data_IF_579080280705
#
_entry.id   IF_579080280705
#
_cell.length_a   1.000
_cell.length_b   1.000
_cell.length_c   1.000
_cell.angle_alpha   90.00
_cell.angle_beta   90.00
_cell.angle_gamma   90.00
#
_symmetry.space_group_name_H-M   'P 1'
#
loop_
_entity.id
_entity.type
_entity.pdbx_description
1 polymer ?
#
# COMPACT_ATOMS: atom_id res chain seq x y z
N UNK A 1 8.26 -63.83 -2.75
CA UNK A 1 7.46 -64.30 -3.10
C UNK A 1 5.88 -63.87 -3.69
N UNK A 2 5.52 -63.76 -4.97
CA UNK A 2 4.91 -63.98 -5.44
C UNK A 2 3.96 -63.11 -5.55
N UNK A 3 3.59 -61.87 -6.44
CA UNK A 3 3.05 -62.14 -7.74
C UNK A 3 1.73 -62.97 -7.95
N UNK A 4 0.42 -62.29 -7.74
CA UNK A 4 -0.41 -62.36 -9.20
C UNK A 4 -1.11 -61.82 -9.33
N UNK A 5 -1.46 -61.21 -10.53
CA UNK A 5 -2.22 -60.64 -11.55
C UNK A 5 -3.77 -61.05 -11.47
N UNK A 6 -4.75 -59.98 -11.54
CA UNK A 6 -5.97 -60.26 -12.07
C UNK A 6 -5.66 -58.78 -13.34
N UNK A 7 -6.26 -59.24 -14.43
CA UNK A 7 -6.78 -58.68 -15.70
C UNK A 7 -7.80 -59.41 -15.28
N UNK A 8 -8.75 -57.74 -15.76
CA UNK A 8 -10.41 -58.14 -16.89
C UNK A 8 -11.08 -56.50 -16.73
N UNK A 9 -11.13 -56.05 -17.85
CA UNK A 9 -12.02 -55.90 -19.18
C UNK A 9 -12.39 -55.05 -19.72
N UNK A 10 -11.70 -54.77 -20.61
CA UNK A 10 -12.47 -53.61 -21.69
C UNK A 10 -14.17 -53.92 -21.67
N UNK A 11 -14.91 -52.89 -21.27
CA UNK A 11 -16.24 -52.42 -22.02
C UNK A 11 -16.62 -51.71 -22.65
N UNK A 12 -16.58 -51.51 -24.29
CA UNK A 12 -16.98 -50.44 -25.14
C UNK A 12 -18.18 -50.55 -25.35
N UNK A 13 -18.93 -48.97 -24.65
CA UNK A 13 -19.79 -48.14 -24.72
C UNK A 13 -19.93 -47.20 -25.84
N UNK A 14 -20.48 -47.78 -26.57
CA UNK A 14 -21.19 -46.39 -28.03
C UNK A 14 -21.69 -45.06 -27.24
N UNK A 15 -21.37 -44.30 -27.64
CA UNK A 15 -21.89 -43.03 -27.24
C UNK A 15 -22.46 -42.61 -28.09
N UNK A 16 -23.77 -42.46 -28.54
CA UNK A 16 -24.54 -41.95 -29.49
C UNK A 16 -24.17 -40.04 -29.46
N UNK A 17 -23.67 -39.56 -30.69
CA UNK A 17 -23.72 -37.88 -30.87
C UNK A 17 -25.48 -37.12 -30.96
N UNK A 18 -25.30 -37.02 -29.72
CA UNK A 18 -26.59 -35.77 -30.01
C UNK A 18 -25.95 -34.49 -30.47
N UNK A 19 -27.15 -33.98 -31.18
CA UNK A 19 -26.45 -32.77 -32.00
C UNK A 19 -27.73 -31.89 -31.06
N UNK A 20 -26.91 -31.32 -30.11
CA UNK A 20 -27.66 -30.17 -29.80
C UNK A 20 -27.21 -28.83 -30.42
N UNK A 21 -28.29 -28.34 -31.11
CA UNK A 21 -28.29 -26.97 -31.70
C UNK A 21 -28.42 -25.86 -30.60
N UNK A 22 -27.44 -25.49 -30.99
CA UNK A 22 -27.08 -23.68 -30.09
C UNK A 22 -27.56 -23.22 -31.08
N UNK A 23 -29.12 -22.61 -30.28
CA UNK A 23 -30.14 -21.12 -30.96
C UNK A 23 -28.94 -19.96 -30.38
N UNK A 24 -28.17 -18.88 -31.24
CA UNK A 24 -27.54 -17.80 -30.84
C UNK A 24 -28.55 -16.99 -30.36
N UNK A 25 -28.91 -16.57 -29.29
CA UNK A 25 -29.51 -15.72 -28.96
C UNK A 25 -28.58 -14.18 -28.80
N UNK A 26 -28.82 -13.51 -30.32
CA UNK A 26 -28.33 -12.49 -30.03
C UNK A 26 -28.79 -10.80 -29.27
N UNK A 27 -28.01 -11.28 -27.97
CA UNK A 27 -28.98 -9.82 -27.28
C UNK A 27 -27.71 -8.68 -27.40
N UNK A 28 -28.30 -7.60 -27.68
CA UNK A 28 -27.62 -6.23 -28.05
C UNK A 28 -26.62 -6.01 -26.33
N UNK A 29 -25.95 -6.43 -26.49
CA UNK A 29 -24.75 -5.84 -25.02
C UNK A 29 -24.85 -4.00 -25.36
N UNK A 30 -26.09 -3.26 -24.74
CA UNK A 30 -25.60 -2.15 -24.18
C UNK A 30 -24.69 -2.08 -23.23
N UNK A 31 -23.65 -2.10 -23.97
CA UNK A 31 -22.09 -0.90 -22.85
C UNK A 31 -22.80 0.29 -22.33
N UNK A 32 -23.48 0.19 -21.55
CA UNK A 32 -23.66 1.80 -20.84
C UNK A 32 -22.12 1.64 -19.76
N UNK A 33 -21.36 2.55 -20.97
CA UNK A 33 -20.06 2.94 -20.49
C UNK A 33 -20.80 3.83 -19.72
N UNK A 34 -20.55 3.38 -17.97
CA UNK A 34 -20.73 4.79 -17.43
C UNK A 34 -19.11 5.49 -16.98
N UNK A 35 -19.02 6.37 -17.91
CA UNK A 35 -17.55 7.40 -18.06
C UNK A 35 -17.33 7.74 -16.41
N UNK A 36 -16.48 7.50 -15.87
CA UNK A 36 -16.24 7.84 -14.87
C UNK A 36 -15.88 9.08 -14.59
N UNK A 37 -16.38 10.02 -13.67
CA UNK A 37 -16.27 11.69 -13.98
C UNK A 37 -14.63 12.01 -13.29
N UNK A 38 -13.89 12.78 -14.06
CA UNK A 38 -13.06 13.13 -13.93
C UNK A 38 -12.07 14.20 -13.10
N UNK A 39 -13.70 14.18 -12.10
CA UNK A 39 -13.83 14.86 -10.88
C UNK A 39 -13.04 14.85 -9.88
N UNK A 40 -12.31 13.45 -10.30
CA UNK A 40 -11.38 13.23 -9.09
C UNK A 40 -9.66 13.37 -8.74
N UNK A 41 -9.27 14.45 -9.65
CA UNK A 41 -8.27 14.81 -9.97
C UNK A 41 -7.47 16.00 -8.70
N UNK A 42 -8.04 16.30 -8.06
CA UNK A 42 -7.51 17.27 -6.72
C UNK A 42 -7.63 16.92 -5.06
N UNK A 43 -7.54 15.61 -5.16
CA UNK A 43 -7.49 14.73 -3.81
C UNK A 43 -6.02 14.03 -3.54
N UNK A 44 -5.30 14.10 -2.88
CA UNK A 44 -4.42 13.61 -2.73
C UNK A 44 -4.09 12.58 -2.83
N UNK A 45 -3.63 11.21 -3.19
CA UNK A 45 -3.77 10.28 -3.71
C UNK A 45 -3.41 9.05 -2.14
N UNK A 46 -2.94 9.91 -1.13
CA UNK A 46 -2.69 9.85 -0.13
C UNK A 46 -3.00 10.63 1.32
N UNK A 47 -3.32 9.30 2.29
CA UNK A 47 -3.50 9.83 3.53
C UNK A 47 -2.72 9.66 4.86
N UNK A 48 -2.79 10.26 5.59
CA UNK A 48 -2.28 10.04 6.94
C UNK A 48 -2.80 8.71 7.29
N UNK A 49 -1.39 7.98 7.59
CA UNK A 49 -1.57 6.49 8.11
C UNK A 49 -2.27 6.14 9.98
N UNK A 50 -2.30 7.33 10.58
CA UNK A 50 -3.08 7.54 11.61
C UNK A 50 -4.47 8.25 11.53
N UNK A 51 -5.23 7.57 11.95
CA UNK A 51 -6.46 8.10 12.49
C UNK A 51 -6.66 9.55 12.78
N UNK A 52 -7.37 10.59 12.30
CA UNK A 52 -7.27 11.60 13.17
C UNK A 52 -6.66 12.68 12.79
N UNK A 53 -5.48 12.59 12.70
CA UNK A 53 -4.18 12.97 12.21
C UNK A 53 -3.29 12.46 13.60
N UNK A 54 -1.87 12.95 13.71
CA UNK A 54 -0.90 13.11 14.69
C UNK A 54 -0.25 13.77 14.94
N UNK A 55 0.18 14.39 15.96
CA UNK A 55 1.69 15.41 16.16
C UNK A 55 2.59 14.65 15.71
N UNK A 56 3.35 15.06 15.10
CA UNK A 56 4.88 14.78 14.63
C UNK A 56 5.65 15.32 15.58
N UNK A 57 6.59 14.18 16.25
CA UNK A 57 7.02 14.48 17.08
C UNK A 57 8.45 14.42 16.80
N UNK A 58 9.22 13.65 15.64
CA UNK A 58 10.20 14.27 14.93
C UNK A 58 9.90 14.27 13.40
N UNK A 59 10.51 15.02 12.72
CA UNK A 59 9.99 15.71 11.29
C UNK A 59 11.09 15.00 10.51
N UNK A 60 11.22 14.65 9.26
CA UNK A 60 11.94 14.16 8.08
C UNK A 60 13.30 14.90 8.12
N UNK A 61 14.50 14.22 8.29
CA UNK A 61 15.66 15.66 8.42
C UNK A 61 16.89 14.35 7.43
N UNK A 62 16.85 14.50 6.25
CA UNK A 62 17.53 13.59 5.21
C UNK A 62 18.78 13.79 5.97
N UNK A 63 19.72 12.50 5.77
CA UNK A 63 21.52 12.63 6.09
C UNK A 63 22.10 13.69 4.90
N UNK A 64 23.25 14.77 5.03
CA UNK A 64 23.95 15.41 4.32
C UNK A 64 24.51 14.31 3.53
N UNK A 65 25.51 13.47 4.13
CA UNK A 65 25.75 12.55 3.36
C UNK A 65 25.64 10.84 3.51
N UNK A 66 26.13 10.55 2.63
CA UNK A 66 25.94 8.66 2.36
C UNK A 66 26.10 8.01 3.74
N UNK A 67 25.08 7.59 4.66
CA UNK A 67 25.36 7.09 5.64
C UNK A 67 25.86 8.23 7.07
N UNK A 68 25.29 9.50 6.64
CA UNK A 68 25.39 10.80 7.71
C UNK A 68 23.94 10.01 8.76
N UNK A 69 24.63 10.64 10.06
CA UNK A 69 22.84 11.09 10.41
C UNK A 69 21.52 11.83 10.31
N UNK A 70 20.50 11.04 9.97
CA UNK A 70 19.18 11.83 9.82
C UNK A 70 18.39 11.31 10.26
N UNK A 71 16.83 11.47 9.77
CA UNK A 71 15.71 11.09 10.00
C UNK A 71 15.16 10.76 8.59
N UNK A 72 14.51 9.59 8.19
CA UNK A 72 14.33 9.38 6.84
C UNK A 72 12.94 8.60 6.53
N UNK A 73 12.19 9.66 7.85
CA UNK A 73 10.51 9.70 7.85
C UNK A 73 10.19 10.57 8.72
N UNK A 74 9.11 10.51 9.18
CA UNK A 74 8.89 10.99 10.47
C UNK A 74 8.13 10.63 11.39
N UNK A 75 8.32 11.00 12.66
CA UNK A 75 7.75 9.75 14.42
C UNK A 75 6.37 10.68 14.17
N UNK A 76 5.52 10.00 14.17
CA UNK A 76 4.11 10.45 14.38
C UNK A 76 3.65 9.92 15.98
N UNK A 77 2.86 10.94 16.99
CA UNK A 77 2.47 10.16 18.38
C UNK A 77 1.63 9.07 17.77
N UNK A 78 2.05 8.45 18.86
CA UNK A 78 0.73 7.24 18.89
C UNK A 78 1.08 6.72 19.95
N UNK A 79 0.53 5.14 20.50
CA UNK A 79 0.24 4.56 21.70
C UNK A 79 0.60 2.71 21.17
N UNK A 80 1.16 2.06 21.90
CA UNK A 80 0.54 0.60 21.97
C UNK A 80 -0.29 0.35 21.53
N UNK A 81 -0.86 -0.49 20.04
CA UNK A 81 -1.72 -1.23 19.78
C UNK A 81 -3.05 -0.05 19.05
N UNK A 82 -2.28 1.17 18.85
CA UNK A 82 -2.81 2.06 17.58
C UNK A 82 -2.84 1.25 16.54
N UNK A 83 -4.59 2.03 15.59
CA UNK A 83 -4.28 1.44 14.46
C UNK A 83 -3.55 2.46 13.23
N UNK A 84 -2.91 1.36 12.69
CA UNK A 84 -2.30 1.85 11.37
C UNK A 84 -2.84 1.66 9.85
N UNK A 85 -2.99 2.56 9.15
CA UNK A 85 -3.49 2.83 8.11
C UNK A 85 -3.00 2.72 6.88
N UNK A 86 -3.33 1.92 5.15
CA UNK A 86 -2.75 2.51 4.36
C UNK A 86 -2.73 3.63 3.71
N UNK A 87 -1.89 4.21 3.61
CA UNK A 87 -1.55 5.62 3.27
C UNK A 87 -2.06 5.85 2.05
N UNK A 88 -2.29 4.55 1.04
CA UNK A 88 -2.93 4.74 -0.34
C UNK A 88 -3.26 3.63 -0.83
N UNK A 89 -3.78 3.26 -1.88
CA UNK A 89 -3.87 1.93 -3.09
C UNK A 89 -2.46 1.14 -2.99
N UNK A 90 -2.24 0.34 -2.56
CA UNK A 90 -0.95 0.04 -2.61
C UNK A 90 -0.53 -2.16 -2.64
N UNK A 91 0.44 -2.95 -2.79
CA UNK A 91 0.69 -4.03 -2.87
C UNK A 91 1.69 -3.71 -1.54
N UNK A 92 1.23 -4.84 -0.45
CA UNK A 92 2.11 -5.16 0.44
C UNK A 92 3.41 -5.80 0.06
N UNK A 93 4.97 -4.91 0.09
CA UNK A 93 6.18 -5.31 -0.15
C UNK A 93 6.72 -6.45 0.93
N UNK A 94 6.74 -5.75 1.84
CA UNK A 94 7.27 -6.63 3.13
C UNK A 94 6.05 -6.68 4.47
N UNK A 95 6.19 -7.43 5.21
CA UNK A 95 5.59 -7.22 6.44
C UNK A 95 6.38 -8.21 7.27
N UNK A 96 6.75 -7.97 8.43
CA UNK A 96 7.66 -8.63 9.37
C UNK A 96 8.51 -8.41 9.88
N UNK A 97 9.33 -8.68 10.42
CA UNK A 97 10.44 -8.25 11.78
C UNK A 97 11.97 -8.08 10.96
N UNK A 98 12.06 -6.55 11.32
CA UNK A 98 13.83 -6.05 10.92
C UNK A 98 14.38 -5.64 12.40
N UNK A 99 15.49 -6.16 12.32
CA UNK A 99 16.36 -5.66 13.64
C UNK A 99 15.60 -5.71 14.94
N UNK A 100 14.93 -6.56 14.96
CA UNK A 100 13.24 -7.03 16.45
C UNK A 100 12.68 -5.89 16.34
N UNK A 101 12.44 -5.40 15.07
CA UNK A 101 11.06 -5.09 15.58
C UNK A 101 9.84 -5.08 14.20
N UNK A 102 8.76 -5.22 14.37
CA UNK A 102 8.36 -4.96 13.14
C UNK A 102 8.07 -4.15 12.14
N UNK A 103 7.77 -4.74 11.02
CA UNK A 103 7.61 -3.32 9.60
C UNK A 103 7.05 -3.99 8.65
N UNK A 104 6.22 -3.00 7.81
CA UNK A 104 5.23 -2.95 6.61
C UNK A 104 5.81 -2.22 5.90
N UNK A 105 6.16 -2.61 4.66
CA UNK A 105 6.13 -1.50 3.39
C UNK A 105 5.14 -1.78 2.26
N UNK A 106 4.42 -0.70 1.83
CA UNK A 106 3.61 -0.79 0.68
C UNK A 106 4.00 0.15 -0.24
N UNK A 107 4.15 -0.99 -1.48
CA UNK A 107 4.48 -0.18 -2.83
C UNK A 107 3.37 0.00 -4.03
N UNK A 108 3.39 1.38 -3.78
CA UNK A 108 2.24 2.19 -5.09
C UNK A 108 2.47 2.19 -6.24
N UNK A 109 1.53 2.45 -6.87
CA UNK A 109 1.36 2.19 -8.56
C UNK A 109 2.11 3.49 -9.19
N UNK A 110 2.27 4.64 -8.45
CA UNK A 110 3.37 5.85 -8.93
C UNK A 110 4.88 5.62 -8.07
N UNK A 111 5.16 4.04 -7.73
CA UNK A 111 6.86 3.59 -7.68
C UNK A 111 7.00 4.04 -6.52
N UNK A 112 6.21 4.86 -5.53
CA UNK A 112 7.15 5.31 -4.34
C UNK A 112 6.27 4.06 -3.20
N UNK A 113 7.15 3.78 -1.87
CA UNK A 113 7.27 2.65 -1.53
C UNK A 113 7.31 3.81 0.35
N UNK A 114 5.79 2.98 0.93
CA UNK A 114 5.68 3.84 2.46
C UNK A 114 5.75 2.95 3.36
N UNK A 115 6.33 3.36 4.47
CA UNK A 115 6.98 2.18 5.56
C UNK A 115 6.82 2.37 7.01
N UNK A 116 6.47 1.51 7.66
CA UNK A 116 5.48 1.38 8.62
C UNK A 116 6.24 0.76 9.71
N UNK A 117 6.81 1.38 11.04
CA UNK A 117 7.17 0.86 12.01
C UNK A 117 7.34 1.65 13.29
N UNK A 118 7.63 0.94 14.87
CA UNK A 118 7.67 -0.59 15.14
C UNK A 118 5.59 -0.71 15.12
N UNK A 119 5.33 -2.35 14.22
CA UNK A 119 4.21 -2.22 14.03
C UNK A 119 3.97 -3.90 14.28
N UNK A 120 2.89 -5.13 14.82
CA UNK A 120 2.44 -5.81 14.29
C UNK A 120 1.41 -5.99 13.05
N UNK A 121 2.00 -6.70 11.52
CA UNK A 121 1.05 -7.02 10.45
C UNK A 121 0.07 -7.46 10.98
N UNK A 122 -0.77 -6.98 10.35
CA UNK A 122 -2.15 -7.49 10.10
C UNK A 122 -2.28 -8.35 8.25
N UNK A 123 -1.55 -7.51 7.71
CA UNK A 123 -1.59 -7.81 6.41
C UNK A 123 -0.38 -9.45 5.72
N UNK A 124 -0.24 -9.86 4.67
CA UNK A 124 0.42 -10.51 4.10
C UNK A 124 1.22 -9.95 2.94
N UNK A 125 2.96 -10.48 2.71
CA UNK A 125 3.41 -9.85 1.00
C UNK A 125 2.61 -10.65 0.56
N UNK A 126 2.51 -9.75 -1.00
CA UNK A 126 1.99 -9.77 -2.13
C UNK A 126 0.25 -9.25 -1.48
N UNK A 127 -0.58 -8.89 -0.77
CA UNK A 127 -1.93 -8.43 -0.75
C UNK A 127 -2.08 -7.43 -1.27
N UNK A 128 -2.99 -7.11 -1.48
CA UNK A 128 -3.61 -5.77 -2.09
C UNK A 128 -4.03 -5.42 -1.27
N UNK A 129 -4.51 -3.83 -0.77
CA UNK A 129 -4.74 -2.95 0.25
C UNK A 129 -5.47 -1.65 -0.44
N UNK A 130 -6.56 -1.18 -0.02
CA UNK A 130 -7.16 0.14 -0.38
C UNK A 130 -6.41 1.20 0.79
N UNK A 131 -6.74 2.20 0.00
CA UNK A 131 -6.28 3.59 1.10
C UNK A 131 -7.23 3.66 1.91
N UNK A 132 -6.36 3.71 3.16
CA UNK A 132 -7.13 3.74 4.72
C UNK A 132 -8.15 2.41 5.46
N UNK A 133 -6.91 1.41 4.64
CA UNK A 133 -7.19 0.15 5.20
C UNK A 133 -6.48 -0.39 6.46
N UNK A 134 -6.85 -1.00 7.47
CA UNK A 134 -5.92 -1.57 8.50
C UNK A 134 -4.95 -2.27 8.47
N UNK A 135 -3.49 -2.01 8.11
CA UNK A 135 -2.68 -2.68 7.50
C UNK A 135 -1.58 -3.28 8.75
N UNK A 136 -1.59 -2.66 9.88
CA UNK A 136 -1.20 -2.70 11.48
C UNK A 136 -1.55 -2.62 12.45
N UNK A 137 -1.16 -2.42 13.68
CA UNK A 137 -0.95 -1.90 15.06
C UNK A 137 0.07 -1.70 15.25
N UNK A 138 0.79 -0.44 15.51
CA UNK A 138 1.34 0.02 16.62
C UNK A 138 2.58 -0.91 17.52
N UNK A 139 3.12 -1.32 17.50
CA UNK A 139 3.72 -2.27 18.54
C UNK A 139 5.59 -2.46 18.65
N UNK A 140 5.42 -2.04 20.33
CA UNK A 140 7.34 -1.68 20.66
C UNK A 140 7.30 -0.29 20.78
N UNK A 141 8.56 -0.11 20.57
CA UNK A 141 9.30 1.48 20.60
C UNK A 141 10.43 1.63 19.36
N UNK A 142 10.12 2.88 18.56
CA UNK A 142 11.25 3.35 18.11
C UNK A 142 12.24 4.41 18.72
N UNK A 143 13.79 4.14 17.91
CA UNK A 143 14.79 4.79 18.83
C UNK A 143 14.49 5.80 18.85
N UNK A 144 14.08 7.37 18.13
CA UNK A 144 14.09 8.30 18.18
C UNK A 144 12.61 8.87 19.15
N UNK A 145 11.90 7.38 19.49
CA UNK A 145 10.88 8.13 20.62
C UNK A 145 10.65 7.61 22.21
N UNK A 146 12.26 6.90 22.21
CA UNK A 146 12.22 6.24 23.29
C UNK A 146 12.49 6.90 24.55
N UNK A 147 11.90 6.52 25.50
CA UNK A 147 11.28 5.33 25.84
C UNK A 147 9.64 4.96 25.38
N UNK A 148 9.20 6.66 24.70
CA UNK A 148 7.65 6.81 24.30
C UNK A 148 7.51 5.65 23.01
N UNK A 149 6.37 5.17 22.91
CA UNK A 149 6.26 4.90 21.39
C UNK A 149 5.57 5.85 20.88
N UNK A 150 5.87 5.34 19.45
CA UNK A 150 5.52 6.10 18.29
C UNK A 150 5.14 5.47 16.69
N UNK A 151 4.80 5.80 15.85
CA UNK A 151 5.01 5.50 15.06
C UNK A 151 6.11 5.77 13.82
N UNK A 152 6.93 5.54 13.24
CA UNK A 152 7.88 6.14 12.08
C UNK A 152 6.96 5.41 10.96
N UNK A 153 6.78 6.61 10.04
CA UNK A 153 6.12 6.28 8.85
C UNK A 153 7.51 6.85 7.81
N UNK A 154 7.99 6.12 6.83
CA UNK A 154 8.44 6.76 5.88
C UNK A 154 8.53 6.54 4.49
N UNK A 155 8.65 7.28 3.44
CA UNK A 155 8.62 7.40 2.26
C UNK A 155 9.69 7.40 1.46
N UNK A 156 9.84 6.68 0.44
CA UNK A 156 11.00 6.42 -0.78
C UNK A 156 10.20 6.58 -2.12
N UNK A 157 11.15 6.79 -2.98
CA UNK A 157 11.16 6.52 -4.74
C UNK A 157 12.15 5.91 -5.37
N UNK A 158 12.74 4.65 -4.98
CA UNK A 158 13.88 4.09 -5.33
C UNK A 158 14.56 4.32 -4.52
N UNK A 159 15.82 4.69 -3.73
CA UNK A 159 16.92 4.67 -3.11
C UNK A 159 16.35 6.37 -2.48
N UNK A 160 15.74 7.00 -3.38
CA UNK A 160 15.66 8.47 -3.00
C UNK A 160 14.54 8.56 -1.58
N UNK A 161 14.61 9.01 -0.37
CA UNK A 161 13.60 9.07 0.29
C UNK A 161 13.31 10.32 0.61
N UNK A 162 12.03 10.11 0.77
CA UNK A 162 11.11 11.45 0.53
C UNK A 162 10.73 12.06 1.91
N UNK A 163 10.46 13.23 2.56
CA UNK A 163 9.33 13.83 3.62
C UNK A 163 7.93 12.89 2.76
N UNK A 164 7.25 12.20 3.80
CA UNK A 164 5.66 11.43 3.83
C UNK A 164 4.87 12.49 3.90
N UNK A 165 5.35 13.74 4.39
CA UNK A 165 4.33 14.38 4.21
C UNK A 165 3.74 15.46 3.38
N UNK A 166 4.84 15.20 2.44
CA UNK A 166 4.62 16.08 1.13
C UNK A 166 3.57 15.26 0.05
N UNK A 167 3.63 13.74 0.67
CA UNK A 167 2.37 13.13 -0.31
C UNK A 167 1.17 13.86 0.63
N UNK A 168 0.63 14.03 1.40
CA UNK A 168 -0.71 14.45 2.22
C UNK A 168 -1.15 15.88 1.33
N UNK A 169 -0.14 16.58 0.79
CA UNK A 169 -0.34 17.97 0.30
C UNK A 169 -1.44 17.51 -1.05
N UNK A 170 -2.66 17.85 -0.91
CA UNK A 170 -3.42 17.98 -2.56
C UNK A 170 -2.23 18.52 -4.06
N UNK A 171 -2.12 17.91 -5.00
CA UNK A 171 -1.39 18.68 -6.17
C UNK A 171 -2.38 19.68 -6.11
N UNK A 172 -1.84 20.83 -5.54
CA UNK A 172 -2.07 22.04 -6.26
C UNK A 172 -1.25 22.56 -7.45
N UNK A 173 -2.19 23.46 -8.10
CA UNK A 173 -1.72 23.55 -9.50
C UNK A 173 -0.77 24.87 -8.51
N UNK A 174 0.66 24.84 -8.69
CA UNK A 174 1.38 26.29 -8.75
C UNK A 174 1.02 27.57 -9.29
N UNK A 175 -0.07 28.36 -9.05
CA UNK A 175 -0.16 29.67 -9.61
C UNK A 175 0.60 30.46 -9.45
N UNK A 176 1.72 30.64 -10.47
CA UNK A 176 2.77 32.01 -10.03
C UNK A 176 1.89 33.40 -10.34
N UNK A 177 2.77 33.83 -9.25
CA UNK A 177 1.94 35.45 -8.83
C UNK A 177 2.60 36.26 -9.61
N UNK A 178 2.55 36.92 -10.28
CA UNK A 178 2.79 37.63 -11.20
C UNK A 178 3.87 39.02 -9.83
N UNK A 179 5.34 39.00 -9.93
CA UNK A 179 6.10 39.65 -9.29
C UNK A 179 5.77 41.33 -9.36
N UNK A 180 5.38 41.52 -8.47
CA UNK A 180 4.99 42.85 -8.17
C UNK A 180 5.68 44.01 -7.74
N UNK A 181 6.23 44.66 -9.13
CA UNK A 181 7.20 45.85 -8.52
C UNK A 181 7.32 46.81 -7.38
N UNK A 182 6.47 46.44 -6.45
CA UNK A 182 5.91 47.80 -5.44
C UNK A 182 6.74 46.39 -4.09
N UNK A 183 7.66 46.19 -4.43
CA UNK A 183 8.15 45.28 -3.34
C UNK A 183 9.48 46.19 -3.54
N UNK A 184 9.90 46.62 -4.16
CA UNK A 184 11.49 47.54 -4.44
C UNK A 184 11.67 48.32 -3.33
#
# INVERSE_FOLDING_TARGET
MQLSDVLAALSLGSLSLGSLAFTEVDRPVTATGTAARADDAKSSAYRAPLAGGSRVLTPFHPPVAKYGSGHLGVDLAARDGTVVLAAGPAVVRYAGAVAGRGVVVLLHADGISTEYEPVSARVAVGQRVTGGEVIARVHGTHRSCAPATCLHWGARRGAAYLDPLSLLRPLGVVRLVPWDEADR
#
